data_IF_785374401168
#
_entry.id   IF_785374401168
#
_cell.length_a   1.000
_cell.length_b   1.000
_cell.length_c   1.000
_cell.angle_alpha   90.00
_cell.angle_beta   90.00
_cell.angle_gamma   90.00
#
_symmetry.space_group_name_H-M   'P 1'
#
loop_
_entity.id
_entity.type
_entity.pdbx_description
1 polymer ?
#
# COMPACT_ATOMS: atom_id res chain seq x y z
N UNK A 1 -18.35 2.67 2.59
CA UNK A 1 -17.76 1.60 3.04
C UNK A 1 -18.24 0.51 3.06
N UNK A 2 -18.40 -0.71 2.76
CA UNK A 2 -18.93 -1.80 2.45
C UNK A 2 -19.23 -2.03 4.20
N UNK A 3 -20.67 -2.67 4.09
CA UNK A 3 -20.48 -3.49 5.42
C UNK A 3 -20.57 -4.87 5.67
N UNK A 4 -21.04 -5.30 6.67
CA UNK A 4 -20.94 -6.77 6.74
C UNK A 4 -22.67 -7.22 5.88
N UNK A 5 -21.78 -8.15 5.34
CA UNK A 5 -22.86 -8.88 4.00
C UNK A 5 -22.44 -8.16 2.52
N UNK A 6 -22.19 -6.89 2.71
CA UNK A 6 -21.88 -6.55 0.97
C UNK A 6 -20.93 -7.54 0.62
N UNK A 7 -20.69 -7.58 -0.73
CA UNK A 7 -20.07 -8.61 -1.51
C UNK A 7 -19.43 -7.24 -2.24
N UNK A 8 -17.83 -7.53 -2.54
CA UNK A 8 -16.78 -6.31 -3.52
C UNK A 8 -16.12 -7.05 -3.98
N UNK A 9 -16.12 -6.58 -5.42
CA UNK A 9 -15.46 -6.57 -6.35
C UNK A 9 -13.88 -5.64 -6.62
N UNK A 10 -13.09 -6.75 -6.46
CA UNK A 10 -11.80 -5.90 -6.51
C UNK A 10 -11.05 -6.29 -8.20
N UNK A 11 -11.14 -5.01 -8.11
CA UNK A 11 -10.26 -5.07 -9.47
C UNK A 11 -8.63 -4.67 -9.69
N UNK A 12 -7.03 -5.32 -9.59
CA UNK A 12 -5.92 -5.13 -9.69
C UNK A 12 -5.33 -5.71 -11.09
N UNK A 13 -4.51 -4.64 -11.54
CA UNK A 13 -3.40 -4.77 -12.38
C UNK A 13 -2.28 -4.23 -12.02
N UNK A 14 -1.16 -4.03 -12.52
CA UNK A 14 0.51 -4.07 -12.84
C UNK A 14 0.38 -3.34 -13.61
N UNK A 15 1.51 -2.89 -13.93
CA UNK A 15 2.31 -2.02 -15.14
C UNK A 15 4.07 -1.54 -14.52
N UNK A 16 4.55 -1.18 -15.60
CA UNK A 16 5.45 -0.38 -15.37
C UNK A 16 5.82 0.27 -15.23
N UNK A 17 6.58 1.40 -14.10
CA UNK A 17 6.93 2.52 -13.37
C UNK A 17 8.22 3.13 -13.18
N UNK A 18 8.61 4.07 -14.21
CA UNK A 18 9.89 4.85 -14.67
C UNK A 18 10.97 3.11 -15.09
N UNK A 19 12.46 3.26 -14.61
CA UNK A 19 13.00 2.72 -14.39
C UNK A 19 13.50 1.58 -13.81
N UNK A 20 12.99 1.47 -13.01
CA UNK A 20 13.07 0.07 -11.42
C UNK A 20 12.20 -0.12 -10.72
N UNK A 21 11.11 0.68 -11.46
CA UNK A 21 9.99 0.61 -10.22
C UNK A 21 8.62 0.06 -11.25
N UNK A 22 7.60 -0.86 -10.31
CA UNK A 22 6.71 -1.47 -11.02
C UNK A 22 5.06 -1.16 -10.49
N UNK A 23 4.26 -0.48 -10.92
CA UNK A 23 3.06 0.15 -10.14
C UNK A 23 2.17 -0.98 -9.96
N UNK A 24 1.59 -1.57 -8.71
CA UNK A 24 0.37 -1.65 -8.57
C UNK A 24 -0.75 -0.65 -8.26
N UNK A 25 -2.17 -0.75 -9.08
CA UNK A 25 -2.98 -0.29 -8.96
C UNK A 25 -4.51 -1.29 -8.89
N UNK A 26 -5.70 -0.63 -7.76
CA UNK A 26 -6.55 -1.38 -7.52
C UNK A 26 -7.68 -0.45 -6.87
N UNK A 27 -9.01 -1.11 -7.65
CA UNK A 27 -10.33 -0.28 -7.42
C UNK A 27 -11.37 -1.48 -6.80
N UNK A 28 -11.56 -0.70 -5.86
CA UNK A 28 -12.88 -1.71 -5.50
C UNK A 28 -14.14 -1.21 -5.70
N UNK A 29 -14.81 -2.21 -5.98
CA UNK A 29 -16.43 -1.62 -6.29
C UNK A 29 -17.61 -2.53 -5.21
N UNK A 30 -18.68 -2.17 -4.67
CA UNK A 30 -19.51 -2.68 -4.67
C UNK A 30 -20.04 -3.48 -5.84
N UNK A 31 -20.36 -4.73 -5.53
CA UNK A 31 -20.93 -5.73 -6.64
C UNK A 31 -22.28 -5.60 -6.90
N UNK A 32 -23.37 -5.21 -6.28
CA UNK A 32 -24.44 -4.91 -5.94
C UNK A 32 -25.02 -3.53 -6.98
N UNK A 33 -24.08 -2.87 -6.68
CA UNK A 33 -24.30 -1.46 -7.66
C UNK A 33 -23.38 -0.90 -8.61
N UNK A 34 -22.18 -1.73 -8.82
CA UNK A 34 -21.24 -1.22 -9.67
C UNK A 34 -20.55 0.03 -8.99
N UNK A 35 -20.79 0.94 -7.95
CA UNK A 35 -20.12 1.96 -7.49
C UNK A 35 -18.82 1.79 -6.96
N UNK A 36 -17.67 2.18 -7.26
CA UNK A 36 -16.50 2.75 -7.32
C UNK A 36 -16.08 3.13 -5.35
N UNK A 37 -16.41 2.66 -4.59
CA UNK A 37 -16.12 2.63 -2.94
C UNK A 37 -14.79 2.70 -2.64
N UNK A 38 -13.48 2.13 -2.88
CA UNK A 38 -12.08 2.63 -3.16
C UNK A 38 -11.39 2.37 -4.32
N UNK A 39 -10.18 3.01 -4.04
CA UNK A 39 -9.09 3.30 -4.55
C UNK A 39 -7.86 3.19 -4.59
N UNK A 40 -6.70 2.40 -4.54
CA UNK A 40 -5.30 2.44 -4.08
C UNK A 40 -4.22 2.05 -5.15
N UNK A 41 -2.92 2.90 -4.95
CA UNK A 41 -1.74 2.63 -5.79
C UNK A 41 -0.69 2.37 -5.01
N UNK A 42 0.35 1.43 -5.48
CA UNK A 42 1.78 1.40 -4.66
C UNK A 42 2.10 1.30 -5.81
N UNK A 43 4.01 1.41 -5.42
CA UNK A 43 4.82 1.45 -6.01
C UNK A 43 6.30 0.37 -5.50
N UNK A 44 6.46 -0.48 -6.43
CA UNK A 44 7.46 -1.70 -5.99
C UNK A 44 8.79 -1.63 -6.59
N UNK A 45 9.36 -1.97 -6.06
CA UNK A 45 10.83 -1.98 -6.26
C UNK A 45 11.27 -3.27 -6.09
N UNK A 46 12.59 -3.69 -6.78
CA UNK A 46 12.97 -5.33 -6.78
C UNK A 46 13.88 -4.73 -5.86
N UNK A 47 14.25 -5.69 -4.62
CA UNK A 47 15.39 -5.84 -3.96
C UNK A 47 16.59 -7.08 -3.72
N UNK A 48 17.67 -6.82 -3.92
CA UNK A 48 18.30 -8.23 -4.22
C UNK A 48 18.44 -8.96 -2.46
N UNK A 49 18.28 -9.88 -1.88
CA UNK A 49 17.79 -10.53 -1.26
C UNK A 49 19.49 -10.42 -0.38
N UNK A 50 20.84 -10.81 -1.11
CA UNK A 50 21.98 -11.52 -0.47
C UNK A 50 22.52 -9.66 0.15
N UNK A 51 22.51 -8.88 -1.07
CA UNK A 51 23.22 -7.23 -0.71
C UNK A 51 22.19 -6.17 -0.30
N UNK A 52 20.78 -6.64 -0.26
CA UNK A 52 19.84 -5.39 0.89
C UNK A 52 19.64 -4.21 -0.09
N UNK A 53 20.14 -4.44 -1.10
CA UNK A 53 20.42 -2.93 -2.12
C UNK A 53 18.97 -3.27 -3.09
N UNK A 54 19.28 -2.57 -4.13
CA UNK A 54 17.66 -1.82 -5.01
C UNK A 54 18.76 -2.35 -6.18
N UNK A 55 17.46 -3.14 -6.61
CA UNK A 55 18.17 -3.94 -8.21
C UNK A 55 17.12 -3.49 -9.00
N UNK A 56 17.03 -3.39 -10.43
CA UNK A 56 16.52 -3.41 -11.66
C UNK A 56 15.61 -4.65 -11.59
N UNK A 57 14.35 -4.74 -12.37
CA UNK A 57 13.62 -5.82 -12.20
C UNK A 57 14.80 -6.58 -13.85
N UNK A 58 15.13 -7.18 -14.33
CA UNK A 58 15.91 -8.06 -15.20
C UNK A 58 14.66 -8.34 -16.44
N UNK A 59 15.42 -7.68 -17.60
CA UNK A 59 14.29 -7.97 -19.17
C UNK A 59 13.61 -9.37 -19.01
N UNK A 60 14.31 -10.53 -18.27
CA UNK A 60 13.58 -12.13 -18.94
C UNK A 60 12.33 -11.59 -17.57
N UNK A 61 12.56 -11.30 -16.29
CA UNK A 61 11.26 -11.13 -15.40
C UNK A 61 10.14 -9.82 -16.00
N UNK A 62 10.70 -9.20 -16.52
CA UNK A 62 9.98 -8.03 -16.99
C UNK A 62 8.98 -8.48 -18.30
N UNK A 63 9.60 -9.37 -19.18
CA UNK A 63 8.68 -10.14 -20.22
C UNK A 63 7.78 -11.26 -20.10
N UNK A 64 8.53 -12.01 -18.78
CA UNK A 64 7.15 -12.79 -18.20
C UNK A 64 5.65 -12.05 -17.40
N UNK A 65 6.32 -10.67 -16.86
CA UNK A 65 5.28 -10.49 -16.19
C UNK A 65 4.50 -9.32 -17.05
N UNK A 66 5.10 -8.27 -17.94
CA UNK A 66 4.15 -7.29 -18.90
C UNK A 66 2.95 -8.06 -19.75
N UNK A 67 3.10 -9.41 -20.00
CA UNK A 67 2.17 -9.64 -20.93
C UNK A 67 0.95 -9.65 -20.36
N UNK A 68 0.89 -9.97 -18.85
CA UNK A 68 -0.42 -9.84 -17.75
C UNK A 68 -1.00 -8.36 -17.87
N UNK A 69 0.09 -7.36 -17.83
CA UNK A 69 0.11 -5.70 -17.55
C UNK A 69 -0.92 -5.44 -18.72
N UNK A 70 -1.67 -4.16 -18.21
CA UNK A 70 -2.19 -3.20 -19.34
C UNK A 70 -1.34 -2.98 -20.62
N UNK A 71 -1.99 -2.66 -21.61
CA UNK A 71 -0.88 -2.49 -22.79
C UNK A 71 -0.85 -0.84 -23.15
N UNK A 72 -1.56 0.14 -22.59
CA UNK A 72 -1.74 0.94 -22.09
C UNK A 72 -1.74 1.52 -21.20
N UNK A 73 -1.42 2.50 -20.56
CA UNK A 73 -1.22 2.61 -18.91
C UNK A 73 -2.82 3.27 -18.38
N UNK A 74 -2.89 2.53 -17.20
CA UNK A 74 -3.98 2.50 -16.39
C UNK A 74 -4.17 2.83 -15.25
N UNK A 75 -4.57 3.99 -14.41
CA UNK A 75 -4.71 4.80 -13.30
C UNK A 75 -5.60 4.18 -12.48
N UNK A 76 -5.39 3.68 -11.13
CA UNK A 76 -7.06 4.05 -10.38
C UNK A 76 -7.57 5.25 -10.01
N UNK A 77 -6.47 6.68 -10.04
CA UNK A 77 -6.50 8.09 -9.80
C UNK A 77 -5.72 8.47 -10.75
N UNK A 78 -6.53 9.60 -11.34
CA UNK A 78 -5.39 10.95 -12.13
C UNK A 78 -4.36 11.04 -11.04
N UNK A 79 -3.61 11.28 -12.40
CA UNK A 79 -2.34 11.87 -12.03
C UNK A 79 -2.52 12.82 -10.86
N UNK A 80 -2.95 14.20 -11.19
CA UNK A 80 -3.59 14.98 -10.16
C UNK A 80 -3.39 15.01 -9.37
N UNK A 81 -4.34 13.97 -8.56
CA UNK A 81 -5.09 13.36 -7.25
C UNK A 81 -4.13 12.36 -7.16
N UNK A 82 -3.16 11.67 -7.09
CA UNK A 82 -2.44 11.20 -6.42
C UNK A 82 -1.11 11.64 -5.66
N UNK A 83 -1.86 11.60 -4.49
CA UNK A 83 -1.23 12.06 -3.30
C UNK A 83 -0.22 11.15 -2.84
N UNK A 84 0.37 9.80 -3.40
CA UNK A 84 1.17 9.07 -2.78
C UNK A 84 2.54 9.24 -3.69
N UNK A 85 2.36 10.60 -5.09
CA UNK A 85 3.86 11.38 -4.98
C UNK A 85 4.06 12.29 -4.06
N UNK A 86 3.68 12.65 -3.58
CA UNK A 86 3.76 13.77 -2.77
C UNK A 86 4.54 13.79 -1.23
N UNK A 87 5.34 14.10 -0.90
CA UNK A 87 6.29 13.66 0.34
C UNK A 87 5.29 13.53 1.40
N UNK A 88 5.77 13.07 2.31
CA UNK A 88 5.03 13.21 4.09
C UNK A 88 5.70 14.03 4.28
N UNK A 89 5.50 14.93 5.07
CA UNK A 89 5.99 15.51 5.81
C UNK A 89 6.59 15.11 7.05
N UNK A 90 7.88 14.92 7.62
CA UNK A 90 7.71 14.43 9.08
C UNK A 90 7.15 15.42 10.18
N UNK A 91 6.69 14.36 11.04
CA UNK A 91 5.73 14.93 12.10
C UNK A 91 7.13 15.79 13.04
N UNK A 92 6.48 16.89 13.77
CA UNK A 92 6.90 17.62 14.70
C UNK A 92 7.04 16.80 16.10
N UNK A 93 8.21 17.31 16.76
CA UNK A 93 8.32 16.39 18.08
C UNK A 93 7.89 17.57 19.41
N UNK A 94 7.46 17.64 20.32
CA UNK A 94 6.81 15.89 20.69
C UNK A 94 5.57 15.74 19.96
N UNK A 95 5.12 14.29 19.52
CA UNK A 95 4.03 14.00 18.70
C UNK A 95 2.80 13.96 20.33
N UNK A 96 1.66 14.54 19.80
CA UNK A 96 0.35 14.55 20.46
C UNK A 96 0.09 13.13 21.18
N UNK A 97 0.20 12.08 20.57
CA UNK A 97 -0.45 10.79 20.77
C UNK A 97 1.46 9.42 20.42
N UNK A 98 1.79 8.98 21.19
CA UNK A 98 2.85 7.62 20.98
C UNK A 98 2.42 6.74 21.65
N UNK A 99 2.90 5.29 20.82
CA UNK A 99 3.15 4.01 21.32
C UNK A 99 4.35 3.59 20.93
N UNK A 100 4.80 3.00 22.31
CA UNK A 100 6.43 2.77 21.94
C UNK A 100 6.49 1.23 22.23
N UNK A 101 7.66 0.22 21.94
CA UNK A 101 7.50 -0.47 22.20
C UNK A 101 7.04 -2.21 21.68
N UNK A 102 5.94 -1.40 20.46
CA UNK A 102 5.47 -2.45 19.70
C UNK A 102 6.64 -4.02 19.03
N UNK A 103 5.77 -4.89 19.49
CA UNK A 103 6.68 -6.30 19.20
C UNK A 103 5.88 -6.73 17.90
N UNK A 104 6.77 -7.58 16.94
CA UNK A 104 6.14 -8.49 15.62
C UNK A 104 5.46 -9.66 16.64
N UNK A 105 4.66 -10.32 16.15
CA UNK A 105 4.39 -11.64 17.17
C UNK A 105 4.58 -12.57 15.66
N UNK A 106 4.68 -14.08 15.84
CA UNK A 106 5.11 -14.89 14.84
C UNK A 106 4.19 -15.01 13.75
N UNK A 107 2.83 -14.44 14.06
CA UNK A 107 1.53 -13.80 13.42
C UNK A 107 1.47 -13.16 11.95
N UNK A 108 2.85 -12.20 12.52
CA UNK A 108 3.28 -10.56 11.97
C UNK A 108 4.12 -11.09 10.92
N UNK A 109 4.65 -11.88 10.70
CA UNK A 109 5.60 -12.44 9.80
C UNK A 109 5.09 -12.89 8.34
N UNK A 110 5.71 -12.44 7.11
CA UNK A 110 5.21 -13.13 6.14
C UNK A 110 6.14 -14.52 5.82
N UNK A 111 5.91 -14.90 4.36
CA UNK A 111 6.72 -15.79 3.78
C UNK A 111 7.98 -15.96 3.98
N UNK A 112 8.74 -14.47 4.03
CA UNK A 112 9.63 -14.19 3.64
C UNK A 112 10.34 -14.34 5.22
N UNK A 113 10.03 -14.10 6.41
CA UNK A 113 10.39 -14.16 7.43
C UNK A 113 10.44 -12.55 8.08
N UNK A 114 10.07 -11.96 7.29
CA UNK A 114 9.64 -9.88 7.70
C UNK A 114 8.15 -10.31 8.18
N UNK A 115 8.37 -8.83 8.75
CA UNK A 115 7.29 -8.42 9.38
C UNK A 115 6.20 -7.59 7.35
N UNK A 116 5.05 -8.34 7.88
CA UNK A 116 4.00 -7.76 7.48
C UNK A 116 3.51 -6.27 7.00
N UNK A 117 4.23 -5.85 5.36
CA UNK A 117 3.23 -4.13 5.40
C UNK A 117 2.32 -3.95 6.07
N UNK A 118 0.92 -4.84 6.36
CA UNK A 118 -0.16 -4.63 7.28
C UNK A 118 0.00 -4.66 8.87
N UNK A 119 1.06 -4.88 8.91
CA UNK A 119 1.35 -4.93 10.56
C UNK A 119 1.52 -3.42 10.97
N UNK A 120 2.50 -3.10 10.26
CA UNK A 120 2.62 -1.42 10.25
C UNK A 120 1.33 -0.62 10.47
N UNK A 121 0.74 -1.06 9.65
CA UNK A 121 -0.15 0.07 9.57
C UNK A 121 -1.28 -0.23 11.09
N UNK A 122 -1.24 -1.54 11.84
CA UNK A 122 -1.93 -1.95 12.80
C UNK A 122 -1.38 -0.96 14.04
N UNK A 123 0.33 -1.11 13.92
CA UNK A 123 0.76 -0.09 15.10
C UNK A 123 0.57 1.11 14.62
N UNK A 124 0.46 1.75 13.29
CA UNK A 124 0.05 3.10 13.13
C UNK A 124 -1.04 3.61 14.27
N UNK A 125 -2.00 2.50 14.09
CA UNK A 125 -3.45 2.70 14.86
C UNK A 125 -3.26 2.59 16.22
N UNK A 126 -2.58 2.36 17.18
CA UNK A 126 -2.26 1.73 18.11
C UNK A 126 -1.81 3.01 19.07
N UNK A 127 -1.10 4.07 18.16
CA UNK A 127 -1.12 5.49 18.79
C UNK A 127 -2.32 6.16 18.61
N UNK A 128 -3.42 6.24 17.75
CA UNK A 128 -4.35 7.06 17.63
C UNK A 128 -5.74 6.76 18.70
N UNK A 129 -5.96 7.87 19.22
CA UNK A 129 -6.63 7.95 20.41
C UNK A 129 -8.46 7.49 19.98
N UNK A 130 -8.55 6.66 20.72
CA UNK A 130 -9.85 6.04 20.71
C UNK A 130 -10.71 6.89 19.91
N UNK A 131 -11.54 8.60 20.74
CA UNK A 131 -12.30 9.06 20.18
C UNK A 131 -12.07 9.44 19.18
N UNK A 132 -10.77 9.29 18.41
CA UNK A 132 -10.76 9.38 16.89
C UNK A 132 -11.31 8.50 15.83
N UNK A 133 -11.02 6.95 16.65
CA UNK A 133 -11.48 5.85 15.92
C UNK A 133 -13.20 5.88 16.00
N UNK A 134 -13.81 6.42 17.03
CA UNK A 134 -14.91 6.08 17.38
C UNK A 134 -15.91 7.50 16.58
N UNK A 135 -15.44 8.55 16.79
CA UNK A 135 -16.43 9.77 15.88
C UNK A 135 -15.49 10.07 14.30
N UNK A 136 -15.38 9.35 13.73
CA UNK A 136 -14.44 9.77 11.93
C UNK A 136 -14.49 8.36 11.43
N UNK A 137 -14.40 8.09 9.82
CA UNK A 137 -14.20 7.52 9.51
C UNK A 137 -13.15 7.41 8.15
N UNK A 138 -12.09 6.71 8.19
CA UNK A 138 -10.89 6.76 7.25
C UNK A 138 -10.88 7.32 5.95
N UNK A 139 -10.25 8.16 5.23
CA UNK A 139 -10.92 8.79 4.14
C UNK A 139 -9.46 8.50 2.83
N UNK A 140 -8.17 8.85 3.24
CA UNK A 140 -7.33 8.66 2.38
C UNK A 140 -6.28 7.82 3.49
N UNK A 141 -5.33 7.09 2.93
CA UNK A 141 -4.11 6.96 3.71
C UNK A 141 -2.88 6.60 2.61
N UNK A 142 -1.56 7.36 3.28
CA UNK A 142 -0.46 7.23 2.40
C UNK A 142 0.85 6.90 3.24
N UNK A 143 1.66 6.12 2.69
CA UNK A 143 2.67 5.63 3.33
C UNK A 143 3.66 5.16 2.66
N UNK A 144 4.64 5.55 3.53
CA UNK A 144 6.04 5.18 2.80
C UNK A 144 6.97 4.27 3.36
N UNK A 145 7.28 3.37 2.94
CA UNK A 145 8.10 2.38 3.52
C UNK A 145 9.52 2.69 3.44
N UNK A 146 10.30 3.19 4.39
CA UNK A 146 11.78 3.36 4.41
C UNK A 146 12.37 2.08 4.83
N UNK A 147 12.60 1.32 5.88
CA UNK A 147 12.73 0.15 6.02
C UNK A 147 11.86 -1.04 6.50
N UNK A 148 12.53 -2.31 6.46
CA UNK A 148 11.91 -3.09 6.89
C UNK A 148 12.28 -3.83 8.80
N UNK A 149 11.61 -4.51 9.06
CA UNK A 149 12.10 -5.29 10.26
C UNK A 149 12.00 -6.50 10.17
#
# INVERSE_FOLDING_TARGET
>A
YPTWGDVVEIETWCQGEGRIGTRRDLIIKDLATGEVIGRATSKWVMMNQDTRKLQRVSDEVREEYLVFCPRTPRLAFPEEDNGSVKKIPKLEEPADYSRSELVPRRADLDMNQRVNNVTYIGWVLESMPQEIIDTHELQTITLDYRREC
#
